data_IF_299844129141
#
_entry.id   IF_299844129141
#
_cell.length_a   1.000
_cell.length_b   1.000
_cell.length_c   1.000
_cell.angle_alpha   90.00
_cell.angle_beta   90.00
_cell.angle_gamma   90.00
#
_symmetry.space_group_name_H-M   'P 1'
#
loop_
_entity.id
_entity.type
_entity.pdbx_description
1 polymer ?
#
# COMPACT_ATOMS: atom_id res chain seq x y z
N UNK A 1 22.43 -25.08 11.07
CA UNK A 1 20.91 -26.08 10.41
C UNK A 1 20.06 -25.34 9.52
N UNK A 2 19.43 -25.79 8.78
CA UNK A 2 18.57 -25.37 7.63
C UNK A 2 17.52 -25.01 8.73
N UNK A 3 16.74 -24.09 8.46
CA UNK A 3 15.26 -23.85 9.44
C UNK A 3 14.56 -23.78 8.34
N UNK A 4 13.07 -24.51 8.30
CA UNK A 4 12.01 -24.92 7.47
C UNK A 4 11.30 -24.16 7.96
N UNK A 5 10.67 -23.28 7.08
CA UNK A 5 9.65 -22.37 7.30
C UNK A 5 8.31 -22.79 6.81
N UNK A 6 7.03 -23.13 7.66
CA UNK A 6 6.13 -24.03 6.77
C UNK A 6 5.20 -22.89 6.66
N UNK A 7 4.42 -22.82 5.36
CA UNK A 7 3.19 -21.66 4.84
C UNK A 7 1.62 -22.15 5.22
N UNK A 8 0.99 -21.61 5.33
CA UNK A 8 -0.33 -21.61 5.55
C UNK A 8 -0.61 -21.91 3.94
N UNK A 9 -0.61 -21.24 3.23
CA UNK A 9 -0.72 -21.02 1.79
C UNK A 9 -0.04 -21.81 0.89
N UNK A 10 -0.52 -22.18 -0.26
CA UNK A 10 0.55 -22.20 -1.79
C UNK A 10 0.86 -21.49 -2.83
N UNK A 11 2.20 -21.60 -3.32
CA UNK A 11 2.60 -20.60 -4.06
C UNK A 11 2.21 -20.03 -4.96
N UNK A 12 0.78 -20.84 -5.78
CA UNK A 12 -0.36 -20.58 -6.47
C UNK A 12 -1.30 -19.27 -5.74
N UNK A 13 -1.45 -19.46 -4.26
CA UNK A 13 -2.13 -18.29 -3.64
C UNK A 13 -1.29 -17.24 -3.46
N UNK A 14 0.30 -17.53 -3.24
CA UNK A 14 1.02 -15.96 -3.06
C UNK A 14 1.23 -15.52 -4.36
N UNK A 15 1.22 -15.96 -5.19
CA UNK A 15 1.13 -15.02 -6.51
C UNK A 15 -0.01 -14.58 -7.06
N UNK A 16 -0.88 -14.90 -6.35
CA UNK A 16 -2.54 -14.28 -6.48
C UNK A 16 -1.91 -12.47 -6.64
N UNK A 17 -2.88 -11.85 -7.43
CA UNK A 17 -3.01 -10.57 -7.56
C UNK A 17 -4.47 -9.91 -8.01
N UNK A 18 -5.29 -8.78 -7.36
CA UNK A 18 -5.86 -8.36 -8.51
C UNK A 18 -5.41 -7.16 -8.63
N UNK A 19 -5.58 -6.56 -10.03
CA UNK A 19 -5.28 -5.43 -10.64
C UNK A 19 -6.46 -4.66 -10.45
N UNK A 20 -6.39 -3.07 -10.27
CA UNK A 20 -7.99 -2.16 -10.28
C UNK A 20 -6.94 -1.06 -11.40
N UNK A 21 -7.64 -1.20 -12.59
CA UNK A 21 -7.33 -0.43 -13.56
C UNK A 21 -8.01 1.18 -12.81
N UNK A 22 -7.50 2.50 -13.57
CA UNK A 22 -8.56 3.41 -13.30
C UNK A 22 -9.97 3.34 -13.58
N UNK A 23 -10.71 2.77 -14.25
CA UNK A 23 -12.08 2.88 -14.39
C UNK A 23 -12.74 1.88 -13.09
N UNK A 24 -12.16 1.24 -13.07
CA UNK A 24 -12.56 0.14 -11.25
C UNK A 24 -12.33 1.06 -10.20
N UNK A 25 -11.51 1.69 -10.24
CA UNK A 25 -11.33 2.61 -9.32
C UNK A 25 -11.95 3.73 -8.87
N UNK A 26 -12.32 4.17 -9.94
CA UNK A 26 -13.59 5.62 -10.21
C UNK A 26 -14.97 4.65 -10.28
N UNK A 27 -15.55 3.53 -10.21
CA UNK A 27 -16.45 3.12 -10.00
C UNK A 27 -16.53 3.10 -8.49
N UNK A 28 -15.49 2.57 -7.82
CA UNK A 28 -15.36 1.94 -6.30
C UNK A 28 -15.57 3.12 -5.95
N UNK A 29 -14.99 4.57 -6.37
CA UNK A 29 -14.71 5.91 -5.39
C UNK A 29 -16.41 6.14 -5.35
N UNK A 30 -16.94 6.39 -6.33
CA UNK A 30 -18.24 6.48 -6.78
C UNK A 30 -19.45 5.81 -5.99
N UNK A 31 -19.16 4.37 -5.92
CA UNK A 31 -19.86 3.74 -4.80
C UNK A 31 -19.47 3.75 -3.18
N UNK A 32 -18.07 4.77 -2.69
CA UNK A 32 -17.96 4.77 -1.51
C UNK A 32 -18.25 6.04 -1.17
N UNK A 33 -18.22 6.98 -2.08
CA UNK A 33 -17.95 8.50 -1.51
C UNK A 33 -19.69 8.59 -0.59
N UNK A 34 -19.08 9.94 0.15
CA UNK A 34 -20.13 10.39 1.15
C UNK A 34 -20.53 9.84 1.97
N UNK A 35 -20.08 9.10 2.49
CA UNK A 35 -20.35 7.91 4.39
C UNK A 35 -21.18 9.09 4.77
N UNK A 36 -22.03 9.22 5.64
CA UNK A 36 -22.87 9.42 6.33
C UNK A 36 -22.59 9.76 8.04
N UNK A 37 -21.47 9.23 7.96
CA UNK A 37 -20.72 9.04 9.42
C UNK A 37 -19.10 9.56 9.44
N UNK A 38 -18.55 10.14 10.61
CA UNK A 38 -16.92 10.29 10.49
C UNK A 38 -16.73 9.43 11.40
N UNK A 39 -15.32 8.95 11.24
CA UNK A 39 -14.45 7.96 12.24
C UNK A 39 -14.71 8.39 13.26
N UNK A 40 -14.70 7.52 14.68
CA UNK A 40 -14.04 7.94 15.62
C UNK A 40 -12.25 7.92 15.76
N UNK A 41 -11.84 9.63 15.99
CA UNK A 41 -10.64 9.59 16.14
C UNK A 41 -9.71 8.45 17.31
N UNK A 42 -10.44 7.82 17.79
CA UNK A 42 -9.33 6.75 18.74
C UNK A 42 -9.21 5.26 17.82
N UNK A 43 -10.05 5.26 17.09
CA UNK A 43 -9.71 3.99 15.82
C UNK A 43 -8.05 4.88 15.14
N UNK A 44 -7.64 6.00 15.28
CA UNK A 44 -6.40 6.54 14.38
C UNK A 44 -5.69 6.43 15.19
N UNK A 45 -4.26 5.35 14.90
CA UNK A 45 -3.31 5.51 15.98
C UNK A 45 -1.89 5.56 14.96
N UNK A 46 -0.93 6.12 15.87
CA UNK A 46 0.51 6.48 15.30
C UNK A 46 1.37 5.73 15.93
N UNK A 47 1.55 5.29 15.39
CA UNK A 47 2.86 4.13 16.28
C UNK A 47 4.18 3.87 15.50
N UNK A 48 5.12 3.86 16.60
CA UNK A 48 6.52 3.87 15.58
C UNK A 48 7.47 2.58 15.57
N UNK A 49 6.50 1.65 14.92
CA UNK A 49 7.03 0.40 14.44
C UNK A 49 7.29 -0.15 13.00
N UNK A 50 7.35 -1.23 12.80
CA UNK A 50 7.32 -1.87 11.46
C UNK A 50 5.97 -2.42 11.07
N UNK A 51 5.92 -1.77 9.50
CA UNK A 51 4.29 -1.83 9.00
C UNK A 51 3.66 -3.22 9.06
N UNK A 52 4.31 -4.57 9.76
CA UNK A 52 3.85 -5.50 9.71
C UNK A 52 4.31 -6.64 10.79
N UNK A 53 4.71 -5.44 12.07
CA UNK A 53 4.69 -5.29 13.46
C UNK A 53 3.19 -5.45 14.60
N UNK A 54 2.31 -4.78 13.67
CA UNK A 54 1.02 -5.07 14.59
C UNK A 54 0.15 -5.76 13.24
N UNK A 55 -0.07 -6.97 13.46
CA UNK A 55 -1.16 -7.47 12.64
C UNK A 55 -2.92 -6.29 12.13
N UNK A 56 -2.74 -6.47 11.01
CA UNK A 56 -4.48 -5.68 10.60
C UNK A 56 -4.71 -6.42 9.13
N UNK A 57 -5.62 -6.38 8.74
CA UNK A 57 -6.29 -6.76 8.19
C UNK A 57 -5.44 -6.67 6.47
N UNK A 58 -4.83 -5.32 6.55
CA UNK A 58 -4.11 -4.78 4.99
C UNK A 58 -3.27 -4.22 5.87
N UNK A 59 -2.22 -3.82 4.69
CA UNK A 59 -1.17 -3.27 5.04
C UNK A 59 -0.69 -2.35 3.68
N UNK A 60 -0.75 -1.17 3.57
CA UNK A 60 -0.26 -0.41 2.42
C UNK A 60 1.74 -0.56 1.77
N UNK A 61 1.71 -0.91 0.87
CA UNK A 61 2.93 -0.78 0.10
C UNK A 61 3.30 0.18 -0.75
N UNK A 62 4.47 0.78 -0.10
CA UNK A 62 4.90 2.40 -0.86
C UNK A 62 5.60 1.71 -2.25
N UNK A 63 5.20 1.35 -2.89
CA UNK A 63 5.62 0.58 -4.43
C UNK A 63 6.28 1.53 -5.12
N UNK A 64 7.28 0.98 -6.31
CA UNK A 64 7.43 1.27 -7.22
C UNK A 64 6.84 0.96 -8.26
N UNK A 65 6.47 2.24 -9.00
CA UNK A 65 5.38 2.04 -10.13
C UNK A 65 5.91 0.84 -11.20
N UNK A 66 7.17 0.71 -11.64
CA UNK A 66 8.15 0.29 -12.72
C UNK A 66 8.47 -0.75 -12.57
N UNK A 67 8.68 -0.86 -11.36
CA UNK A 67 9.86 -2.07 -10.64
C UNK A 67 9.21 -2.89 -9.27
N UNK A 68 8.91 -4.31 -9.88
CA UNK A 68 8.38 -5.09 -8.51
C UNK A 68 9.39 -5.08 -7.35
N UNK A 69 8.67 -4.60 -6.50
CA UNK A 69 9.85 -4.87 -5.50
C UNK A 69 10.84 -3.77 -5.26
N UNK A 70 10.45 -2.79 -6.27
CA UNK A 70 11.87 -1.80 -5.77
C UNK A 70 13.06 -1.72 -6.37
N UNK A 71 14.25 -1.84 -5.34
CA UNK A 71 15.83 -2.34 -5.54
C UNK A 71 15.76 -3.94 -5.16
N UNK A 72 14.50 -4.15 -4.02
CA UNK A 72 14.81 -5.77 -3.27
C UNK A 72 16.08 -6.84 -3.69
N UNK A 73 16.26 -6.96 -5.45
CA UNK A 73 16.97 -8.23 -5.78
C UNK A 73 18.32 -7.19 -5.46
N UNK A 74 18.03 -6.06 -5.77
CA UNK A 74 19.96 -5.28 -5.77
C UNK A 74 20.08 -4.78 -4.17
N UNK A 75 19.86 -5.06 -3.31
CA UNK A 75 19.66 -4.78 -1.78
C UNK A 75 19.12 -3.78 -0.98
N UNK A 76 18.55 -2.76 -1.88
CA UNK A 76 17.98 -1.83 -1.71
C UNK A 76 16.79 -1.88 -0.09
N UNK A 77 16.74 -1.16 0.89
CA UNK A 77 16.32 -0.88 2.16
C UNK A 77 14.71 0.10 2.33
N UNK A 78 14.23 0.63 1.36
CA UNK A 78 13.03 1.11 1.80
C UNK A 78 11.83 -0.10 1.93
N UNK A 79 10.92 0.91 2.55
CA UNK A 79 9.71 0.01 3.15
C UNK A 79 9.18 -1.26 1.95
N UNK A 80 8.82 -1.09 0.79
CA UNK A 80 8.58 -1.87 -0.31
C UNK A 80 9.77 -3.23 -0.15
N UNK A 81 10.84 -3.05 -0.01
CA UNK A 81 12.07 -3.73 0.26
C UNK A 81 12.20 -4.48 1.22
N UNK A 82 12.12 -3.82 2.22
CA UNK A 82 11.49 -4.24 4.10
C UNK A 82 10.68 -5.53 3.98
N UNK A 83 9.38 -5.12 3.28
CA UNK A 83 8.13 -6.24 3.34
C UNK A 83 8.41 -7.32 2.35
N UNK A 84 9.43 -7.41 0.93
CA UNK A 84 9.66 -8.03 0.79
C UNK A 84 10.80 -9.32 0.92
N UNK A 85 11.83 -9.09 2.09
CA UNK A 85 12.00 -9.26 2.82
C UNK A 85 11.61 -9.95 3.90
N UNK A 86 10.60 -9.61 4.66
CA UNK A 86 9.65 -9.83 5.82
C UNK A 86 8.51 -11.26 5.10
N UNK A 87 7.98 -11.12 4.05
CA UNK A 87 7.10 -11.93 3.26
C UNK A 87 6.77 -12.23 2.13
N UNK A 88 5.74 -13.15 1.60
CA UNK A 88 5.63 -13.78 0.21
C UNK A 88 5.19 -12.72 -0.90
N UNK A 89 5.32 -11.07 -0.47
CA UNK A 89 4.89 -10.04 -1.23
C UNK A 89 5.51 -10.37 -2.58
N UNK A 90 6.87 -10.29 -2.85
CA UNK A 90 7.37 -10.50 -3.98
C UNK A 90 6.98 -11.54 -4.76
N UNK A 91 6.19 -12.62 -4.39
CA UNK A 91 5.89 -13.42 -5.61
C UNK A 91 4.50 -12.78 -5.94
N UNK A 92 3.97 -11.99 -5.65
CA UNK A 92 2.35 -11.55 -5.91
C UNK A 92 2.64 -10.88 -6.82
N UNK A 93 3.57 -9.41 -6.54
CA UNK A 93 3.65 -8.40 -7.28
C UNK A 93 4.81 -8.51 -8.34
N UNK A 94 5.45 -9.14 -8.40
CA UNK A 94 6.58 -9.41 -9.39
C UNK A 94 5.43 -10.86 -10.93
N UNK A 95 4.33 -11.48 -9.97
CA UNK A 95 3.50 -12.18 -10.97
C UNK A 95 3.07 -11.82 -12.64
N UNK A 96 3.08 -12.72 -13.48
CA UNK A 96 2.31 -12.31 -14.28
C UNK A 96 0.98 -11.03 -14.41
N UNK A 97 0.35 -11.39 -13.28
CA UNK A 97 -0.99 -10.87 -13.54
C UNK A 97 -0.99 -9.25 -12.97
N UNK A 98 0.28 -9.11 -12.00
CA UNK A 98 0.39 -7.58 -11.98
C UNK A 98 1.11 -6.88 -13.27
N UNK A 99 1.33 -6.87 -14.12
CA UNK A 99 2.31 -6.71 -15.15
C UNK A 99 1.56 -5.50 -15.77
N UNK A 100 0.39 -5.72 -16.05
CA UNK A 100 -0.68 -4.25 -16.43
C UNK A 100 -0.33 -3.05 -15.69
N UNK A 101 0.08 -3.18 -14.48
CA UNK A 101 0.03 -2.12 -13.84
C UNK A 101 1.96 -0.97 -13.91
N UNK A 102 2.31 -2.14 -14.17
CA UNK A 102 4.14 -1.59 -14.34
C UNK A 102 4.19 -1.36 -15.71
N UNK A 103 3.61 -2.09 -16.95
CA UNK A 103 3.78 -1.56 -18.31
C UNK A 103 3.23 -0.56 -18.60
N UNK A 104 1.73 0.14 -17.89
CA UNK A 104 1.29 1.01 -18.26
C UNK A 104 1.81 2.40 -17.15
N UNK A 105 3.06 2.68 -16.24
CA UNK A 105 3.75 3.44 -15.82
C UNK A 105 5.07 3.31 -16.93
N UNK A 106 5.18 2.09 -17.75
CA UNK A 106 6.68 2.50 -18.46
C UNK A 106 6.96 3.80 -18.53
N UNK A 107 6.15 4.63 -19.85
CA UNK A 107 6.58 5.56 -20.54
C UNK A 107 6.26 7.09 -19.97
N UNK A 108 5.04 7.27 -18.96
CA UNK A 108 4.67 8.04 -17.64
C UNK A 108 5.67 9.27 -17.51
N UNK A 109 5.53 10.27 -17.80
CA UNK A 109 6.74 11.29 -17.61
C UNK A 109 6.34 12.15 -16.59
N UNK A 110 5.14 12.29 -15.65
CA UNK A 110 5.45 13.02 -14.83
C UNK A 110 4.62 12.38 -13.45
N UNK A 111 3.20 12.28 -13.24
CA UNK A 111 2.74 11.22 -12.29
C UNK A 111 1.77 9.66 -12.80
N UNK A 112 2.41 8.37 -12.13
CA UNK A 112 1.70 7.75 -11.99
C UNK A 112 0.36 7.51 -12.89
N UNK A 113 0.04 6.35 -13.34
CA UNK A 113 -1.21 5.91 -14.10
C UNK A 113 -2.23 5.73 -12.42
N UNK A 114 -3.26 5.87 -12.71
CA UNK A 114 -4.10 5.30 -11.73
C UNK A 114 -4.11 3.68 -11.54
N UNK A 115 -3.31 3.01 -10.97
CA UNK A 115 -3.49 1.19 -11.40
C UNK A 115 -2.88 0.98 -9.55
N UNK A 116 -3.28 0.20 -9.51
CA UNK A 116 -3.31 -0.35 -8.22
C UNK A 116 -3.47 -1.65 -8.09
N UNK A 117 -2.24 -2.45 -7.13
CA UNK A 117 -2.54 -3.72 -6.94
C UNK A 117 -2.80 -3.93 -5.38
N UNK A 118 -3.72 -5.14 -5.46
CA UNK A 118 -3.61 -5.73 -4.20
C UNK A 118 -3.16 -7.43 -4.57
N UNK A 119 -3.07 -7.49 -3.40
CA UNK A 119 -2.53 -8.97 -2.87
C UNK A 119 -2.73 -9.57 -2.10
N UNK A 120 -3.96 -10.24 -1.74
CA UNK A 120 -4.94 -10.63 -1.06
C UNK A 120 -4.17 -11.87 0.06
N UNK A 121 -3.60 -12.62 -0.70
CA UNK A 121 -2.22 -13.55 0.86
C UNK A 121 -0.70 -13.39 0.63
N UNK A 122 -0.49 -12.81 1.76
CA UNK A 122 0.56 -12.51 2.32
C UNK A 122 1.16 -12.81 3.36
N UNK A 123 1.84 -13.72 2.99
CA UNK A 123 2.46 -14.25 4.37
C UNK A 123 3.39 -13.63 5.00
N UNK A 124 3.74 -13.19 5.93
CA UNK A 124 4.74 -12.92 6.68
C UNK A 124 5.32 -13.22 7.69
N UNK A 125 6.61 -13.93 7.51
CA UNK A 125 7.08 -14.91 8.39
C UNK A 125 8.86 -14.49 8.40
N UNK A 126 8.93 -13.27 9.05
CA UNK A 126 9.95 -12.49 9.53
C UNK A 126 9.99 -11.26 10.15
N UNK A 127 10.43 -11.02 11.05
CA UNK A 127 10.14 -9.75 11.95
C UNK A 127 11.36 -8.57 10.93
N UNK A 128 11.22 -7.72 11.04
CA UNK A 128 12.24 -5.98 11.20
C UNK A 128 13.66 -6.40 10.94
N UNK A 129 13.95 -7.34 12.02
CA UNK A 129 15.42 -7.60 11.94
C UNK A 129 15.69 -8.92 11.51
N UNK A 130 14.86 -9.74 10.79
CA UNK A 130 14.95 -10.55 10.05
C UNK A 130 15.13 -11.85 10.58
N UNK A 131 15.12 -12.05 11.87
CA UNK A 131 14.11 -13.22 12.52
C UNK A 131 12.90 -13.81 11.65
N UNK A 132 13.24 -15.23 11.70
CA UNK A 132 11.97 -16.23 11.35
C UNK A 132 11.15 -15.62 12.55
N UNK A 133 9.63 -15.56 12.44
CA UNK A 133 8.41 -15.61 13.61
C UNK A 133 8.34 -17.21 13.43
N UNK A 134 7.89 -17.51 15.06
CA UNK A 134 7.64 -18.89 15.14
C UNK A 134 6.37 -18.91 15.06
N UNK A 135 5.19 -18.09 14.43
CA UNK A 135 4.60 -18.00 14.26
C UNK A 135 3.75 -16.95 13.10
N UNK A 136 4.07 -17.36 11.41
CA UNK A 136 3.98 -16.71 10.41
C UNK A 136 2.37 -15.99 10.35
N UNK A 137 2.10 -14.92 9.67
CA UNK A 137 0.77 -14.95 9.57
C UNK A 137 0.34 -13.86 8.61
N UNK A 138 -1.12 -14.14 8.09
CA UNK A 138 -1.46 -13.73 6.56
C UNK A 138 -2.16 -12.27 6.77
N UNK A 139 -2.05 -11.35 6.08
CA UNK A 139 -2.27 -10.49 5.47
C UNK A 139 -2.31 -9.67 4.04
N UNK A 140 -3.21 -8.93 3.65
CA UNK A 140 -3.64 -8.51 2.92
C UNK A 140 -2.39 -7.39 2.50
N UNK A 141 -2.11 -6.73 0.84
CA UNK A 141 -1.25 -5.92 0.86
C UNK A 141 -1.54 -5.27 -0.23
N UNK A 142 -2.16 -3.87 -0.44
CA UNK A 142 -2.20 -2.74 -1.44
C UNK A 142 -0.97 -2.45 -1.87
N UNK A 143 -0.89 -2.20 -3.00
CA UNK A 143 0.70 -1.91 -3.77
C UNK A 143 0.02 -0.81 -4.46
N UNK A 144 0.91 0.67 -4.07
CA UNK A 144 0.30 1.65 -4.49
C UNK A 144 1.42 2.55 -4.41
N UNK A 145 1.87 3.42 -6.03
CA UNK A 145 3.22 4.59 -6.39
C UNK A 145 2.80 5.92 -5.72
N UNK A 146 3.34 6.45 -4.38
CA UNK A 146 3.68 7.62 -4.37
C UNK A 146 3.95 8.44 -5.10
N UNK A 147 4.40 9.79 -5.62
CA UNK A 147 4.94 10.61 -6.64
C UNK A 147 6.39 10.57 -6.36
N UNK A 148 7.30 10.82 -7.46
CA UNK A 148 8.48 10.22 -7.00
C UNK A 148 9.45 12.20 -7.30
N UNK A 149 9.32 12.44 -6.48
CA UNK A 149 9.83 14.25 -5.76
C UNK A 149 11.17 14.17 -6.52
N UNK A 150 11.99 13.18 -6.40
CA UNK A 150 13.33 13.10 -6.73
C UNK A 150 13.64 12.50 -7.96
N UNK A 151 12.62 12.35 -8.51
CA UNK A 151 12.71 12.05 -9.89
C UNK A 151 11.31 12.58 -11.44
N UNK A 152 10.77 11.44 -11.53
CA UNK A 152 9.76 12.29 -12.79
C UNK A 152 8.57 12.77 -12.33
N UNK A 153 8.65 13.52 -10.67
CA UNK A 153 7.28 14.34 -10.22
C UNK A 153 7.90 15.74 -9.75
N UNK A 154 9.35 15.90 -10.02
CA UNK A 154 9.88 16.97 -9.12
C UNK A 154 8.81 18.24 -9.56
N UNK A 155 8.92 18.55 -10.95
CA UNK A 155 8.19 19.74 -11.25
C UNK A 155 6.98 20.19 -11.67
N UNK A 156 5.82 19.11 -10.22
CA UNK A 156 5.18 18.95 -10.63
C UNK A 156 4.91 20.16 -9.19
N UNK A 157 3.13 21.15 -9.84
CA UNK A 157 3.10 21.93 -8.53
C UNK A 157 2.41 21.16 -7.24
N UNK A 158 2.25 22.24 -6.25
CA UNK A 158 1.72 21.80 -4.73
C UNK A 158 0.48 21.22 -5.09
N UNK A 159 -0.39 22.37 -5.55
CA UNK A 159 -1.62 21.95 -5.87
C UNK A 159 -2.42 20.69 -6.46
N UNK A 160 -1.53 20.30 -7.44
CA UNK A 160 -1.83 19.48 -8.31
C UNK A 160 -1.27 17.88 -7.42
N UNK A 161 -0.07 18.15 -6.79
CA UNK A 161 0.28 16.74 -5.83
C UNK A 161 -0.82 16.91 -4.81
N UNK A 162 -1.32 17.82 -3.83
CA UNK A 162 -2.56 17.59 -3.01
C UNK A 162 -3.65 16.83 -3.74
N UNK A 163 -4.25 17.06 -4.97
CA UNK A 163 -5.25 16.38 -5.57
C UNK A 163 -4.69 15.09 -5.56
N UNK A 164 -3.41 14.80 -6.13
CA UNK A 164 -3.10 13.17 -6.97
C UNK A 164 -3.14 12.70 -5.00
N UNK A 165 -2.75 13.27 -4.18
CA UNK A 165 -2.67 12.12 -2.72
C UNK A 165 -4.18 11.98 -2.67
N UNK A 166 -4.81 12.70 -2.50
CA UNK A 166 -5.77 13.11 -1.93
C UNK A 166 -7.11 11.26 -2.90
N UNK A 167 -6.75 11.62 -4.35
CA UNK A 167 -7.66 10.88 -5.13
C UNK A 167 -6.76 9.53 -4.95
N UNK A 168 -5.39 9.42 -4.56
CA UNK A 168 -4.89 8.04 -4.45
C UNK A 168 -5.04 7.43 -2.71
N UNK A 169 -5.62 8.35 -2.27
CA UNK A 169 -5.83 7.85 -0.65
C UNK A 169 -7.17 7.14 -0.63
N UNK A 170 -8.49 7.86 -1.98
CA UNK A 170 -9.68 7.29 -1.72
C UNK A 170 -9.26 6.42 -2.62
N UNK A 171 -8.84 6.03 -3.51
CA UNK A 171 -8.47 4.74 -4.17
C UNK A 171 -8.41 3.25 -3.00
N UNK A 172 -7.53 4.41 -2.27
CA UNK A 172 -6.40 2.93 -1.04
C UNK A 172 -7.75 2.28 -0.62
N UNK A 173 -8.62 3.36 -0.29
CA UNK A 173 -8.72 2.81 1.32
C UNK A 173 -10.10 2.48 0.40
N UNK A 174 -11.06 2.68 -0.37
CA UNK A 174 -12.25 1.77 -1.54
C UNK A 174 -11.66 0.70 -1.64
N UNK A 175 -10.34 0.00 -2.39
CA UNK A 175 -10.06 -1.27 -2.43
C UNK A 175 -10.30 -1.88 -1.27
N UNK A 176 -9.46 -1.40 0.12
CA UNK A 176 -9.49 -2.16 1.00
C UNK A 176 -10.84 -2.20 1.56
N UNK A 177 -12.24 -1.14 1.42
CA UNK A 177 -13.45 -1.60 2.22
C UNK A 177 -13.79 -2.47 1.15
N UNK A 178 -13.92 -2.65 -0.38
CA UNK A 178 -14.61 -3.61 -1.03
C UNK A 178 -14.00 -4.89 -0.51
N UNK A 179 -12.44 -5.05 -0.07
CA UNK A 179 -12.48 -6.67 0.22
C UNK A 179 -12.64 -6.98 1.42
N UNK A 180 -13.48 -5.98 2.04
CA UNK A 180 -13.53 -6.49 3.61
C UNK A 180 -12.65 -5.93 4.67
N UNK A 181 -11.58 -5.44 4.49
CA UNK A 181 -10.61 -5.03 5.00
C UNK A 181 -10.84 -3.87 6.28
N UNK A 182 -11.55 -4.56 7.44
CA UNK A 182 -11.54 -3.36 8.89
C UNK A 182 -10.92 -3.17 9.51
N UNK A 183 -9.40 -3.76 9.48
CA UNK A 183 -8.35 -2.96 9.92
C UNK A 183 -6.69 -2.72 8.33
N UNK A 184 -6.26 -1.61 8.90
CA UNK A 184 -5.29 -1.15 7.80
C UNK A 184 -4.13 -0.78 8.33
N UNK A 185 -3.12 -0.62 8.05
CA UNK A 185 -1.73 -0.34 8.29
C UNK A 185 -1.63 0.68 7.01
N UNK A 186 -1.22 2.01 7.23
CA UNK A 186 -1.06 3.04 6.03
C UNK A 186 0.54 3.29 6.48
N UNK A 187 1.39 4.54 7.12
CA UNK A 187 2.27 5.36 7.05
C UNK A 187 2.81 6.35 6.30
N UNK A 188 3.75 6.47 6.38
CA UNK A 188 4.46 8.17 5.64
C UNK A 188 4.43 7.36 4.25
N UNK A 189 3.47 7.11 3.68
CA UNK A 189 3.58 7.35 2.50
C UNK A 189 4.25 8.26 1.37
N UNK A 190 5.28 7.40 0.71
CA UNK A 190 6.39 8.11 -0.07
C UNK A 190 7.28 8.76 0.40
N UNK A 191 7.40 9.54 1.82
CA UNK A 191 7.66 10.52 2.64
C UNK A 191 9.69 10.08 2.27
N UNK A 192 9.84 8.85 2.60
CA UNK A 192 11.47 8.56 2.51
C UNK A 192 12.24 9.12 0.76
N UNK A 193 12.36 7.67 0.15
CA UNK A 193 12.97 7.88 -0.86
C UNK A 193 12.20 8.42 -1.91
N UNK A 194 10.73 8.69 -2.38
CA UNK A 194 10.24 9.69 -3.27
C UNK A 194 10.04 11.11 -2.67
N UNK A 195 10.76 11.06 -1.84
CA UNK A 195 10.86 12.77 -0.83
C UNK A 195 9.39 13.43 -0.83
N UNK A 196 8.50 13.01 -0.64
CA UNK A 196 7.37 13.58 -0.45
C UNK A 196 7.08 14.45 1.11
N UNK A 197 6.64 15.68 0.86
CA UNK A 197 6.74 15.91 2.20
C UNK A 197 5.38 15.66 3.13
N UNK A 198 5.70 14.92 4.44
CA UNK A 198 5.42 14.32 5.30
C UNK A 198 3.72 15.23 5.94
N UNK A 199 4.01 16.50 5.88
CA UNK A 199 3.08 17.10 6.20
C UNK A 199 1.85 17.55 5.50
N UNK A 200 1.98 17.28 4.14
CA UNK A 200 1.07 17.48 2.62
C UNK A 200 0.58 15.74 2.71
N UNK A 201 1.41 14.72 3.21
CA UNK A 201 1.16 13.57 2.97
C UNK A 201 -0.20 13.33 4.49
N UNK A 202 0.68 13.58 5.33
CA UNK A 202 -0.37 14.11 6.38
C UNK A 202 -1.70 14.32 6.59
N UNK A 203 -1.88 15.51 5.83
CA UNK A 203 -2.99 16.19 5.70
C UNK A 203 -3.83 15.84 4.59
N UNK A 204 -3.62 15.16 3.68
CA UNK A 204 -4.27 14.08 2.49
C UNK A 204 -4.86 13.13 3.06
N UNK A 205 -4.11 12.38 3.89
CA UNK A 205 -4.83 11.24 4.64
C UNK A 205 -6.09 11.57 5.69
N UNK A 206 -5.51 12.53 6.67
CA UNK A 206 -6.65 13.59 7.28
C UNK A 206 -7.91 14.15 6.95
N UNK A 207 -7.79 14.76 5.55
CA UNK A 207 -8.42 15.10 4.42
C UNK A 207 -9.83 13.88 4.19
N UNK A 208 -9.21 12.86 3.27
CA UNK A 208 -10.09 12.02 2.91
C UNK A 208 -10.23 10.74 4.27
N UNK A 209 -10.09 10.99 5.12
CA UNK A 209 -10.35 9.61 6.32
C UNK A 209 -11.16 10.37 7.34
N UNK A 210 -10.79 11.86 7.63
CA UNK A 210 -11.98 12.03 8.66
C UNK A 210 -13.15 13.39 7.67
N UNK A 211 -12.25 14.63 7.27
CA UNK A 211 -13.36 15.80 6.39
C UNK A 211 -14.12 14.92 5.30
N UNK A 212 -13.74 14.00 4.24
CA UNK A 212 -14.85 13.33 3.37
C UNK A 212 -15.29 11.80 4.17
N UNK A 213 -14.25 11.50 5.68
CA UNK A 213 -15.48 10.21 6.18
C UNK A 213 -15.27 9.00 5.80
N UNK A 214 -14.12 8.39 5.17
CA UNK A 214 -13.74 7.59 4.44
C UNK A 214 -13.44 6.90 5.81
N UNK A 215 -12.82 6.78 6.73
CA UNK A 215 -12.18 6.33 8.05
C UNK A 215 -13.07 5.76 8.83
N UNK A 216 -14.75 6.10 8.42
CA UNK A 216 -15.82 5.45 9.12
C UNK A 216 -15.89 3.83 8.61
N UNK A 217 -15.44 3.17 7.05
CA UNK A 217 -15.58 2.06 7.20
C UNK A 217 -14.37 1.24 7.97
N UNK A 218 -13.54 1.39 8.84
CA UNK A 218 -12.91 1.09 9.67
C UNK A 218 -12.82 1.12 11.09
N UNK A 219 -12.71 0.17 11.60
CA UNK A 219 -12.40 -0.15 12.63
C UNK A 219 -10.90 0.01 13.55
N UNK A 220 -10.05 0.04 12.43
CA UNK A 220 -8.53 0.16 13.06
C UNK A 220 -7.75 0.69 11.94
N UNK A 221 -7.23 1.84 12.02
CA UNK A 221 -6.28 2.75 10.82
C UNK A 221 -4.95 3.15 12.20
N UNK A 222 -3.55 2.20 11.36
CA UNK A 222 -2.31 2.57 11.89
C UNK A 222 -1.66 3.11 11.06
N UNK A 223 -0.91 4.38 11.59
CA UNK A 223 0.13 5.19 11.07
C UNK A 223 1.22 4.82 11.86
#
# INVERSE_FOLDING_TARGET
>A
GDVIVHFDHSLQDHQRVLVYSPEKLKELVEKYQNPKQSIAPEKIQVIDEDSFATPTDCVLNFANSRHPGGGYLSGASAQEEALCRQSTLYASINSDGAREMYDSNRDVKNLDTDYLLLSPCVEVFRDCYMNLLEHPHTTAVISVAAPNLFGRARDVNIERLREYYRKRIRHILCVAVENGYHSFTLGAWGCGAFGNNPLEVADAFKYVLINEGFGVYFDKIIF
#
